data_IF_605404586451
#
_entry.id   IF_605404586451
#
_cell.length_a   1.000
_cell.length_b   1.000
_cell.length_c   1.000
_cell.angle_alpha   90.00
_cell.angle_beta   90.00
_cell.angle_gamma   90.00
#
_symmetry.space_group_name_H-M   'P 1'
#
loop_
_entity.id
_entity.type
_entity.pdbx_description
1 polymer ?
#
# COMPACT_ATOMS: atom_id res chain seq x y z
N UNK A 1 9.89 -8.41 -27.36
CA UNK A 1 9.90 -7.93 -26.01
C UNK A 1 9.98 -9.01 -24.67
N UNK A 2 10.66 -8.47 -24.07
CA UNK A 2 10.65 -9.59 -23.04
C UNK A 2 9.06 -9.96 -22.31
N UNK A 3 9.27 -11.08 -21.96
CA UNK A 3 8.08 -11.42 -21.60
C UNK A 3 8.18 -11.04 -20.06
N UNK A 4 6.56 -10.11 -19.58
CA UNK A 4 6.18 -9.66 -18.66
C UNK A 4 6.43 -10.85 -17.46
N UNK A 5 6.01 -11.96 -17.90
CA UNK A 5 6.25 -13.30 -16.77
C UNK A 5 7.43 -13.34 -16.14
N UNK A 6 8.10 -13.14 -17.04
CA UNK A 6 10.17 -13.30 -16.33
C UNK A 6 10.60 -11.90 -16.21
N UNK A 7 9.94 -11.21 -15.85
CA UNK A 7 10.62 -9.66 -15.42
C UNK A 7 9.61 -9.39 -14.16
N UNK A 8 8.60 -9.45 -13.73
CA UNK A 8 7.50 -8.86 -12.98
C UNK A 8 7.12 -9.93 -11.88
N UNK A 9 6.86 -9.71 -10.31
CA UNK A 9 6.00 -10.89 -9.83
C UNK A 9 5.12 -9.51 -9.43
N UNK A 10 3.99 -9.77 -9.33
CA UNK A 10 2.48 -9.70 -8.15
C UNK A 10 2.67 -9.78 -6.95
N UNK A 11 2.56 -8.70 -6.21
CA UNK A 11 2.53 -8.80 -4.53
C UNK A 11 1.05 -8.43 -4.06
N UNK A 12 0.09 -8.75 -3.34
CA UNK A 12 -1.07 -8.42 -2.70
C UNK A 12 -1.50 -8.72 -1.66
N UNK A 13 -1.50 -8.36 -0.34
CA UNK A 13 -2.03 -8.35 0.85
C UNK A 13 -3.18 -8.68 0.87
N UNK A 14 -3.22 -9.74 1.36
CA UNK A 14 -4.95 -9.64 1.57
C UNK A 14 -5.03 -10.02 3.47
N UNK A 15 -6.40 -9.15 3.98
CA UNK A 15 -6.83 -9.10 5.34
C UNK A 15 -7.86 -9.01 5.59
N UNK A 16 -9.07 -10.07 5.99
CA UNK A 16 -10.21 -10.06 5.93
C UNK A 16 -10.58 -9.73 4.89
N UNK A 17 -10.73 -10.39 3.54
CA UNK A 17 -11.30 -9.31 2.44
C UNK A 17 -11.47 -10.32 1.35
N UNK A 18 -11.95 -11.78 1.74
CA UNK A 18 -12.42 -13.23 1.10
C UNK A 18 -13.10 -12.56 -0.76
N UNK A 19 -14.06 -11.06 -0.35
CA UNK A 19 -15.21 -10.70 -1.44
C UNK A 19 -14.51 -10.02 -2.51
N UNK A 20 -13.19 -9.38 -2.16
CA UNK A 20 -12.67 -8.82 -2.40
C UNK A 20 -11.62 -8.71 -3.47
N UNK A 21 -11.13 -9.42 -3.46
CA UNK A 21 -9.66 -10.09 -4.24
C UNK A 21 -10.26 -11.03 -5.42
N UNK A 22 -11.15 -11.54 -5.02
CA UNK A 22 -11.52 -13.13 -6.16
C UNK A 22 -12.50 -12.33 -7.58
N UNK A 23 -13.08 -11.34 -7.64
CA UNK A 23 -13.27 -10.60 -8.92
C UNK A 23 -12.48 -9.55 -9.38
N UNK A 24 -11.09 -9.35 -8.77
CA UNK A 24 -10.11 -9.08 -9.31
C UNK A 24 -9.56 -9.96 -10.32
N UNK A 25 -8.85 -11.43 -9.33
CA UNK A 25 -8.42 -11.77 -9.66
C UNK A 25 -9.27 -12.41 -11.05
N UNK A 26 -9.88 -12.61 -11.02
CA UNK A 26 -11.32 -12.90 -12.19
C UNK A 26 -11.21 -12.43 -13.79
N UNK A 27 -11.56 -10.92 -13.35
CA UNK A 27 -11.20 -9.81 -14.64
C UNK A 27 -9.38 -9.76 -14.96
N UNK A 28 -8.73 -10.14 -14.14
CA UNK A 28 -7.39 -10.49 -14.94
C UNK A 28 -7.23 -11.49 -15.58
N UNK A 29 -8.18 -12.44 -15.33
CA UNK A 29 -7.88 -13.73 -16.07
C UNK A 29 -8.40 -13.45 -17.39
N UNK A 30 -9.86 -13.09 -17.14
CA UNK A 30 -10.44 -12.71 -18.42
C UNK A 30 -10.29 -11.95 -19.42
N UNK A 31 -9.12 -10.91 -19.23
CA UNK A 31 -8.47 -10.25 -20.44
C UNK A 31 -6.93 -10.31 -20.85
N UNK A 32 -6.09 -11.07 -19.78
CA UNK A 32 -4.67 -11.69 -20.30
C UNK A 32 -4.77 -12.83 -21.26
N UNK A 33 -3.97 -11.64 -22.24
CA UNK A 33 -3.68 -12.47 -23.71
C UNK A 33 -2.51 -13.15 -23.74
N UNK A 34 -1.44 -12.63 -22.52
CA UNK A 34 -0.18 -13.55 -22.43
C UNK A 34 -0.03 -14.15 -21.35
N UNK A 35 1.16 -15.38 -20.84
CA UNK A 35 1.30 -15.63 -19.69
C UNK A 35 1.22 -14.74 -18.78
N UNK A 36 0.59 -14.71 -17.39
CA UNK A 36 0.41 -13.41 -16.13
C UNK A 36 2.07 -13.82 -15.41
N UNK A 37 2.46 -12.53 -15.23
CA UNK A 37 3.32 -12.72 -13.86
C UNK A 37 2.71 -13.54 -12.57
N UNK A 38 3.72 -14.18 -12.11
CA UNK A 38 3.56 -14.78 -10.92
C UNK A 38 2.83 -13.69 -9.95
N UNK A 39 1.69 -14.46 -9.51
CA UNK A 39 1.34 -13.30 -8.35
C UNK A 39 1.29 -14.05 -7.10
N UNK A 40 1.93 -13.26 -6.22
CA UNK A 40 2.08 -14.17 -4.25
C UNK A 40 0.90 -13.26 -3.88
N UNK A 41 -0.17 -13.95 -3.33
CA UNK A 41 -1.01 -13.06 -1.94
C UNK A 41 -0.73 -13.58 -1.29
N UNK A 42 -0.01 -12.56 -0.38
CA UNK A 42 -0.09 -12.72 1.41
C UNK A 42 -1.18 -12.38 2.58
N UNK A 43 -2.01 -13.95 2.57
CA UNK A 43 -2.92 -13.75 3.95
C UNK A 43 -2.48 -13.14 5.03
N UNK A 44 -2.57 -11.90 5.43
CA UNK A 44 -2.02 -11.71 6.95
C UNK A 44 -3.23 -11.74 7.74
N UNK A 45 -2.91 -12.68 8.60
CA UNK A 45 -3.60 -13.90 9.32
C UNK A 45 -5.15 -13.29 9.23
N UNK A 46 -6.06 -13.55 7.75
CA UNK A 46 -7.42 -13.58 7.99
C UNK A 46 -8.08 -14.07 8.73
N UNK A 47 -8.91 -13.80 9.24
CA UNK A 47 -10.03 -14.60 10.47
C UNK A 47 -11.25 -15.08 10.00
N UNK A 48 -11.63 -14.63 8.73
CA UNK A 48 -12.98 -14.50 7.65
C UNK A 48 -13.18 -15.57 6.73
N UNK A 49 -12.07 -16.69 6.37
CA UNK A 49 -12.61 -17.59 5.72
C UNK A 49 -11.68 -17.34 4.24
N UNK A 50 -10.86 -16.02 4.40
CA UNK A 50 -10.26 -15.30 3.10
C UNK A 50 -9.18 -16.22 2.32
N UNK A 51 -8.62 -16.80 3.45
CA UNK A 51 -7.32 -17.49 3.05
C UNK A 51 -7.83 -19.32 2.23
N UNK A 52 -9.41 -20.07 2.81
CA UNK A 52 -9.87 -20.98 1.84
C UNK A 52 -10.50 -20.35 0.81
N UNK A 53 -10.84 -19.40 0.68
CA UNK A 53 -11.73 -18.34 -0.51
C UNK A 53 -9.91 -18.30 -1.72
N UNK A 54 -9.23 -18.09 -1.10
CA UNK A 54 -8.14 -17.89 -2.35
C UNK A 54 -7.28 -19.17 -2.77
N UNK A 55 -7.81 -20.55 -1.53
CA UNK A 55 -7.18 -21.22 -2.40
C UNK A 55 -7.86 -21.81 -3.44
N UNK A 56 -9.12 -21.40 -3.71
CA UNK A 56 -9.76 -21.56 -5.45
C UNK A 56 -8.87 -21.22 -6.61
N UNK A 57 -7.78 -20.35 -6.28
CA UNK A 57 -7.02 -20.13 -7.41
C UNK A 57 -5.86 -20.04 -7.12
N UNK A 58 -4.95 -21.46 -6.20
CA UNK A 58 -4.22 -21.92 -6.48
C UNK A 58 -3.72 -22.19 -7.93
N UNK A 59 -4.19 -22.17 -9.15
CA UNK A 59 -3.69 -22.21 -10.64
C UNK A 59 -2.86 -20.87 -10.95
N UNK A 60 -4.08 -20.09 -10.47
CA UNK A 60 -3.18 -18.60 -10.55
C UNK A 60 -2.28 -17.90 -9.81
N UNK A 61 -2.77 -18.03 -8.33
CA UNK A 61 -1.86 -17.66 -7.38
C UNK A 61 -0.91 -17.88 -6.62
N UNK A 62 0.17 -17.73 -6.18
CA UNK A 62 0.63 -18.51 -4.68
C UNK A 62 0.25 -17.72 -3.57
N UNK A 63 -0.28 -18.48 -2.40
CA UNK A 63 -0.99 -17.94 -1.37
C UNK A 63 0.64 -18.29 -0.44
N UNK A 64 0.67 -17.33 0.09
CA UNK A 64 1.64 -17.55 1.81
C UNK A 64 0.93 -16.94 2.46
N UNK A 65 0.56 -17.46 3.81
CA UNK A 65 -0.11 -17.02 5.25
C UNK A 65 0.77 -16.77 5.93
N UNK A 66 0.50 -15.60 7.02
CA UNK A 66 1.64 -15.07 7.97
C UNK A 66 0.68 -15.68 8.98
N UNK A 67 1.56 -16.58 9.95
CA UNK A 67 0.85 -16.71 11.48
C UNK A 67 0.52 -15.80 12.24
N UNK A 68 0.81 -14.40 11.47
CA UNK A 68 -0.02 -13.27 12.65
C UNK A 68 0.24 -11.92 11.47
N UNK A 69 -1.08 -11.17 11.70
CA UNK A 69 -1.14 -9.56 11.01
C UNK A 69 -0.17 -9.08 11.26
N UNK A 70 1.13 -8.91 11.02
CA UNK A 70 2.31 -8.23 11.00
C UNK A 70 2.53 -6.56 10.43
N UNK A 71 1.27 -6.33 10.26
CA UNK A 71 0.59 -4.66 9.36
C UNK A 71 1.34 -4.82 7.62
N UNK A 72 0.65 -3.71 7.38
CA UNK A 72 0.54 -3.33 5.42
C UNK A 72 2.28 -4.03 5.09
N UNK A 73 2.90 -3.31 5.53
CA UNK A 73 4.28 -3.17 4.93
C UNK A 73 5.23 -4.59 5.11
N UNK A 74 5.15 -5.11 6.60
CA UNK A 74 5.70 -6.19 7.15
C UNK A 74 5.02 -7.36 5.68
N UNK A 75 4.05 -7.58 5.80
CA UNK A 75 2.88 -8.37 4.75
C UNK A 75 3.54 -8.17 3.62
N UNK A 76 3.86 -6.87 2.66
CA UNK A 76 4.21 -6.40 1.90
C UNK A 76 5.93 -7.20 1.73
N UNK A 77 6.30 -7.28 2.46
CA UNK A 77 7.89 -7.71 2.49
C UNK A 77 8.11 -9.13 2.58
N UNK A 78 7.14 -9.87 3.25
CA UNK A 78 6.63 -11.24 3.20
C UNK A 78 6.92 -12.22 1.96
N UNK A 79 5.39 -10.73 0.93
CA UNK A 79 5.61 -11.06 -0.60
C UNK A 79 6.88 -10.83 -1.38
N UNK A 80 7.65 -9.76 -1.26
CA UNK A 80 8.71 -9.01 -1.86
C UNK A 80 9.74 -10.28 -1.74
N UNK A 81 10.09 -10.94 -0.46
CA UNK A 81 10.94 -11.76 -0.17
C UNK A 81 11.21 -13.00 -0.79
N UNK A 82 9.89 -13.60 -1.38
CA UNK A 82 9.74 -14.43 -2.12
C UNK A 82 9.37 -14.48 -3.53
N UNK A 83 9.94 -13.03 -3.82
CA UNK A 83 9.54 -12.86 -5.36
C UNK A 83 11.54 -12.83 -5.89
N UNK A 84 11.67 -13.87 -7.49
CA UNK A 84 12.85 -14.05 -7.73
C UNK A 84 12.87 -13.03 -8.91
N UNK A 85 12.07 -12.69 -9.31
CA UNK A 85 12.32 -11.46 -10.59
C UNK A 85 12.73 -10.21 -10.01
N UNK A 86 13.51 -9.70 -10.94
CA UNK A 86 13.89 -8.00 -11.08
C UNK A 86 13.09 -6.92 -10.09
N UNK A 87 11.88 -6.47 -10.98
CA UNK A 87 10.47 -6.16 -10.42
C UNK A 87 9.44 -6.61 -9.80
N UNK A 88 8.95 -5.98 -9.26
CA UNK A 88 8.13 -6.22 -8.06
C UNK A 88 6.82 -5.09 -7.85
N UNK A 89 5.78 -6.00 -8.25
CA UNK A 89 4.49 -4.55 -8.34
C UNK A 89 3.84 -4.87 -7.18
N UNK A 90 3.63 -4.26 -5.96
CA UNK A 90 2.73 -4.79 -4.65
C UNK A 90 1.51 -3.73 -5.27
N UNK A 91 0.74 -4.41 -4.69
CA UNK A 91 -1.11 -4.19 -5.42
C UNK A 91 -1.90 -4.31 -3.95
N UNK A 92 -2.79 -3.28 -3.64
CA UNK A 92 -3.84 -3.55 -2.99
C UNK A 92 -5.23 -4.44 -3.36
N UNK A 93 -5.72 -5.16 -2.54
CA UNK A 93 -6.65 -6.29 -3.17
C UNK A 93 -7.93 -5.78 -3.97
N UNK A 94 -8.53 -4.33 -3.65
CA UNK A 94 -9.31 -3.61 -4.40
C UNK A 94 -8.77 -3.17 -5.33
N UNK A 95 -7.53 -2.89 -6.24
CA UNK A 95 -7.35 -2.59 -7.49
C UNK A 95 -7.23 -2.90 -8.45
N UNK A 96 -7.97 -2.46 -9.71
CA UNK A 96 -8.28 -3.51 -11.36
C UNK A 96 -7.27 -3.14 -12.27
N UNK A 97 -7.08 -4.10 -12.08
CA UNK A 97 -5.47 -4.36 -13.04
C UNK A 97 -5.75 -5.07 -14.41
N UNK A 98 -5.32 -4.36 -15.67
CA UNK A 98 -5.18 -4.97 -17.07
C UNK A 98 -3.33 -5.08 -16.89
N UNK A 99 -3.53 -6.16 -18.10
CA UNK A 99 -2.01 -6.30 -18.78
C UNK A 99 -1.65 -5.43 -19.23
N UNK A 100 -2.44 -4.27 -20.09
CA UNK A 100 -1.78 -3.32 -20.57
C UNK A 100 -1.54 -2.37 -19.55
N UNK A 101 -1.64 -2.23 -18.06
CA UNK A 101 -1.64 -1.18 -17.33
C UNK A 101 -0.28 -1.91 -16.71
N UNK A 102 0.01 -3.07 -16.68
CA UNK A 102 1.14 -3.55 -16.11
C UNK A 102 2.29 -3.28 -16.93
N UNK A 103 2.19 -4.07 -18.54
CA UNK A 103 3.37 -3.65 -19.55
C UNK A 103 3.80 -2.20 -19.34
N UNK A 104 2.57 -1.05 -19.34
CA UNK A 104 2.84 0.47 -19.86
C UNK A 104 3.23 1.22 -18.47
N UNK A 105 2.96 0.75 -17.25
CA UNK A 105 3.68 1.06 -15.94
C UNK A 105 5.45 0.06 -15.88
N UNK A 106 5.26 -0.44 -16.29
CA UNK A 106 6.95 -1.45 -16.45
C UNK A 106 8.20 -0.39 -17.50
N UNK A 107 6.77 -0.04 -18.45
CA UNK A 107 8.25 0.76 -19.54
C UNK A 107 8.15 1.98 -19.19
N UNK A 108 7.66 2.70 -18.41
CA UNK A 108 7.60 3.96 -17.76
C UNK A 108 8.51 3.88 -16.94
N UNK A 109 8.71 2.82 -15.96
CA UNK A 109 9.66 2.80 -14.90
C UNK A 109 11.12 2.78 -15.23
N UNK A 110 11.05 1.77 -16.36
CA UNK A 110 12.51 1.35 -17.57
C UNK A 110 13.11 3.06 -17.78
N UNK A 111 12.04 3.45 -18.71
CA UNK A 111 12.29 4.43 -19.42
C UNK A 111 13.16 5.53 -19.09
N UNK A 112 12.27 5.79 -17.65
CA UNK A 112 12.99 6.90 -16.76
C UNK A 112 14.12 6.54 -15.79
N UNK A 113 14.58 5.44 -15.71
CA UNK A 113 15.48 4.23 -14.83
C UNK A 113 15.32 4.78 -13.25
N UNK A 114 13.78 4.82 -12.66
CA UNK A 114 13.15 4.85 -11.89
C UNK A 114 13.14 3.32 -10.85
N UNK A 115 13.34 3.94 -9.54
CA UNK A 115 13.61 2.73 -8.49
C UNK A 115 11.90 2.32 -8.04
N UNK A 116 11.01 3.27 -8.10
CA UNK A 116 9.83 3.26 -7.66
C UNK A 116 8.98 3.97 -8.72
N UNK A 117 7.73 3.19 -9.21
CA UNK A 117 6.49 4.24 -9.84
C UNK A 117 5.49 3.85 -9.28
N UNK A 118 4.28 4.41 -9.60
CA UNK A 118 2.63 4.36 -9.48
C UNK A 118 2.00 5.00 -10.40
N UNK A 119 1.35 4.51 -10.76
CA UNK A 119 0.07 4.71 -12.00
C UNK A 119 -0.88 5.76 -11.11
N UNK A 120 -1.46 6.66 -11.87
CA UNK A 120 -2.82 6.83 -11.62
C UNK A 120 -3.92 5.92 -10.90
N UNK A 121 -4.64 6.37 -9.75
CA UNK A 121 -5.58 5.37 -9.16
C UNK A 121 -6.83 5.29 -9.35
N UNK A 122 -7.10 6.49 -10.83
CA UNK A 122 -8.31 6.85 -11.44
C UNK A 122 -8.55 6.45 -12.41
N UNK A 123 -9.42 6.61 -12.99
CA UNK A 123 -9.81 5.97 -14.41
C UNK A 123 -9.08 7.59 -15.55
N UNK A 124 -9.39 8.64 -15.12
CA UNK A 124 -9.27 9.66 -15.76
C UNK A 124 -7.82 9.78 -15.74
N UNK A 125 -6.68 9.96 -16.94
CA UNK A 125 -5.16 9.46 -17.02
C UNK A 125 -5.10 11.16 -17.89
N UNK A 126 -3.87 11.29 -17.67
CA UNK A 126 -3.47 12.18 -18.35
C UNK A 126 -1.72 11.65 -18.87
N UNK A 127 -1.68 12.45 -19.90
CA UNK A 127 0.04 11.43 -20.59
C UNK A 127 0.90 12.31 -20.49
N UNK A 128 1.12 11.88 -18.94
CA UNK A 128 2.09 12.80 -17.63
C UNK A 128 3.08 11.78 -16.74
N UNK A 129 4.56 12.09 -16.93
CA UNK A 129 4.88 11.63 -15.94
C UNK A 129 5.77 12.73 -14.84
N UNK A 130 5.65 12.39 -13.94
CA UNK A 130 6.06 13.18 -12.73
C UNK A 130 7.38 12.92 -12.10
N UNK A 131 8.23 13.30 -11.34
CA UNK A 131 8.77 13.09 -10.31
C UNK A 131 7.98 13.66 -8.96
N UNK A 132 8.02 12.77 -8.11
CA UNK A 132 7.23 13.04 -6.65
C UNK A 132 8.29 12.63 -5.92
N UNK A 133 7.66 13.17 -4.39
CA UNK A 133 7.75 12.83 -3.20
C UNK A 133 7.37 11.42 -2.72
N UNK A 134 6.39 11.19 -2.95
CA UNK A 134 5.68 10.31 -2.58
C UNK A 134 4.56 9.94 -3.32
N UNK A 135 4.18 8.21 -2.79
CA UNK A 135 3.00 7.86 -3.77
C UNK A 135 2.39 6.68 -3.01
N UNK A 136 0.85 6.18 -3.82
CA UNK A 136 0.25 5.87 -2.42
C UNK A 136 0.75 4.57 -2.89
N UNK A 137 0.37 3.68 -1.70
CA UNK A 137 0.54 2.44 -1.38
C UNK A 137 -0.12 1.63 -2.14
N UNK A 138 -1.30 1.77 -2.79
CA UNK A 138 -2.28 0.84 -3.34
C UNK A 138 -1.74 0.03 -5.08
N UNK A 139 -0.81 0.58 -5.46
CA UNK A 139 0.06 0.68 -6.69
C UNK A 139 1.20 0.88 -6.52
N UNK A 140 2.28 -0.09 -6.22
CA UNK A 140 3.71 0.63 -6.63
C UNK A 140 4.56 -0.43 -7.16
N UNK A 141 5.00 -0.14 -8.23
CA UNK A 141 6.08 -0.85 -9.02
C UNK A 141 7.52 -0.58 -8.24
N UNK A 142 8.36 -1.55 -8.09
CA UNK A 142 9.86 -1.23 -7.75
C UNK A 142 10.45 -2.37 -8.69
N UNK A 143 11.54 -1.28 -8.93
CA UNK A 143 13.20 -2.18 -9.46
C UNK A 143 13.98 -2.94 -8.22
N UNK A 144 13.74 -4.09 -7.63
CA UNK A 144 14.40 -4.71 -7.04
C UNK A 144 15.82 -4.39 -6.51
N UNK A 145 16.67 -4.16 -7.68
CA UNK A 145 17.88 -4.19 -8.04
C UNK A 145 18.51 -2.77 -7.20
N UNK A 146 17.77 -1.78 -7.74
CA UNK A 146 17.84 -0.03 -7.11
C UNK A 146 17.48 0.13 -5.86
N UNK A 147 16.55 -1.10 -5.54
CA UNK A 147 15.74 -0.74 -3.91
C UNK A 147 16.54 -1.69 -2.75
N UNK A 148 17.94 -2.34 -3.42
CA UNK A 148 18.75 -2.96 -2.30
C UNK A 148 18.99 -3.06 -1.45
N UNK A 149 19.53 -1.74 -1.34
CA UNK A 149 20.50 -0.63 -0.15
C UNK A 149 19.81 -0.06 0.12
N UNK A 150 18.61 0.58 -0.06
CA UNK A 150 17.54 1.24 0.79
C UNK A 150 16.42 0.77 1.45
N UNK A 151 16.65 -0.61 1.24
CA UNK A 151 15.53 -2.03 1.53
C UNK A 151 14.18 -1.08 1.34
N UNK A 152 13.13 -2.19 1.62
CA UNK A 152 11.61 -2.23 1.14
C UNK A 152 11.08 -1.53 2.72
N UNK A 153 9.42 -2.03 3.06
CA UNK A 153 8.76 -1.45 3.99
C UNK A 153 9.27 -1.47 5.16
N UNK A 154 9.65 -0.24 5.96
CA UNK A 154 9.54 -0.16 7.39
C UNK A 154 8.78 -0.93 8.50
N UNK A 155 8.84 -2.13 8.48
CA UNK A 155 7.90 -2.87 9.75
C UNK A 155 7.47 -2.10 10.77
N UNK A 156 8.17 -1.11 11.31
CA UNK A 156 7.41 -0.17 12.24
C UNK A 156 6.45 0.31 12.51
N UNK A 157 6.29 0.68 10.65
CA UNK A 157 5.14 1.35 10.24
C UNK A 157 3.75 0.09 9.96
N UNK A 158 3.35 -0.38 11.08
CA UNK A 158 2.25 -1.28 11.29
C UNK A 158 1.06 -1.01 9.68
N UNK A 159 0.96 0.31 9.87
CA UNK A 159 -0.26 0.72 8.44
C UNK A 159 -0.63 2.26 8.50
N UNK A 160 0.07 2.60 7.59
CA UNK A 160 0.02 4.07 6.86
C UNK A 160 1.28 4.67 7.19
N UNK A 161 1.60 5.49 6.22
CA UNK A 161 2.73 6.11 5.99
C UNK A 161 4.73 5.18 5.89
N UNK A 162 3.84 3.77 6.00
CA UNK A 162 5.32 3.00 5.15
C UNK A 162 5.18 3.58 3.57
N UNK A 163 4.06 3.75 2.66
CA UNK A 163 4.50 3.79 1.56
C UNK A 163 5.26 5.36 1.53
N UNK A 164 5.01 6.31 2.28
CA UNK A 164 5.72 7.85 2.22
C UNK A 164 7.08 7.68 2.39
N UNK A 165 7.04 6.90 3.64
CA UNK A 165 8.76 6.61 4.36
C UNK A 165 9.38 5.65 2.96
N UNK A 166 8.94 4.63 2.35
CA UNK A 166 9.90 4.22 1.26
C UNK A 166 10.40 5.18 0.18
N UNK A 167 9.36 5.64 -0.46
CA UNK A 167 9.31 6.40 -0.93
C UNK A 167 10.55 7.97 -1.04
N UNK A 168 10.20 7.95 0.22
CA UNK A 168 11.44 8.79 0.91
C UNK A 168 12.56 8.52 1.14
N UNK A 169 12.77 7.13 1.10
CA UNK A 169 14.32 6.72 1.49
C UNK A 169 14.91 6.64 0.18
N UNK A 170 14.03 6.22 -0.48
CA UNK A 170 14.35 6.33 -2.06
C UNK A 170 14.85 7.71 -2.49
N UNK A 171 14.11 8.87 -2.54
CA UNK A 171 14.63 10.23 -2.71
C UNK A 171 16.08 10.55 -1.99
N UNK A 172 16.07 9.77 -0.56
CA UNK A 172 17.15 10.26 -0.10
C UNK A 172 18.32 9.74 -0.29
N UNK A 173 18.46 8.49 -0.96
CA UNK A 173 19.38 7.76 -1.83
C UNK A 173 19.44 8.27 -3.20
N UNK A 174 19.08 9.24 -3.50
CA UNK A 174 19.17 9.85 -4.91
C UNK A 174 18.33 8.91 -6.18
N UNK A 175 17.47 7.89 -5.97
CA UNK A 175 16.81 7.36 -6.60
C UNK A 175 15.27 8.73 -7.29
N UNK A 176 15.04 7.88 -8.12
CA UNK A 176 13.73 8.43 -8.63
C UNK A 176 12.69 7.76 -8.15
N UNK A 177 11.45 8.52 -8.05
CA UNK A 177 10.19 8.06 -7.74
C UNK A 177 9.62 8.59 -8.46
N UNK A 178 8.76 8.17 -9.60
CA UNK A 178 7.86 8.27 -10.58
C UNK A 178 6.69 8.15 -10.34
N UNK A 179 5.25 8.93 -10.71
CA UNK A 179 4.27 9.21 -11.09
C UNK A 179 3.63 8.88 -12.23
N UNK A 180 3.41 7.84 -13.07
CA UNK A 180 2.77 7.84 -14.02
C UNK A 180 1.69 8.02 -14.44
N UNK A 181 1.25 9.16 -14.83
CA UNK A 181 -0.24 9.16 -14.66
C UNK A 181 -1.33 9.08 -15.89
N UNK A 182 -0.11 8.65 -17.04
CA UNK A 182 -0.85 7.99 -18.21
C UNK A 182 -0.96 6.47 -17.99
N UNK A 183 -0.84 5.92 -16.97
CA UNK A 183 -1.40 4.83 -16.71
C UNK A 183 -1.97 4.39 -15.94
N UNK A 184 -3.08 3.96 -15.64
CA UNK A 184 -4.56 3.65 -14.89
C UNK A 184 -4.39 2.08 -14.16
N UNK A 185 -4.38 2.51 -13.23
CA UNK A 185 -4.67 0.79 -11.69
C UNK A 185 -5.61 1.81 -11.08
N UNK A 186 -7.15 2.21 -11.43
CA UNK A 186 -8.18 2.22 -10.74
C UNK A 186 -8.49 1.63 -9.21
N UNK A 187 -8.54 2.42 -8.48
CA UNK A 187 -8.34 1.61 -6.77
C UNK A 187 -9.91 2.27 -6.21
N UNK A 188 -10.65 1.54 -5.94
CA UNK A 188 -11.72 1.18 -5.95
C UNK A 188 -12.16 2.26 -3.89
N UNK A 189 -11.21 1.76 -3.40
CA UNK A 189 -10.85 2.22 -2.25
C UNK A 189 -11.97 2.73 -0.98
N UNK A 190 -11.64 1.32 -0.11
CA UNK A 190 -12.21 1.09 1.22
C UNK A 190 -13.18 0.00 1.11
N UNK A 191 -12.92 -0.83 -0.26
CA UNK A 191 -13.55 -1.53 -0.27
C UNK A 191 -13.12 -3.18 0.29
N UNK A 192 -11.99 -3.13 0.67
CA UNK A 192 -11.46 -4.36 1.91
C UNK A 192 -11.60 -4.62 3.07
N UNK A 193 -12.10 -3.70 3.86
CA UNK A 193 -12.58 -3.71 5.04
C UNK A 193 -13.93 -2.98 5.23
N UNK A 194 -14.69 -3.97 6.16
CA UNK A 194 -15.93 -3.31 6.97
C UNK A 194 -15.49 -2.21 7.87
N UNK A 195 -16.33 -1.15 7.45
CA UNK A 195 -16.10 0.36 8.79
C UNK A 195 -16.81 0.06 9.72
N UNK A 196 -16.44 -1.23 10.53
CA UNK A 196 -17.27 -1.02 12.00
C UNK A 196 -16.22 0.08 12.59
N UNK A 197 -16.71 0.42 14.01
CA UNK A 197 -16.66 1.52 14.56
C UNK A 197 -15.09 1.66 15.04
N UNK A 198 -14.84 -0.21 15.75
CA UNK A 198 -13.31 -0.63 16.02
C UNK A 198 -12.80 -0.63 14.59
N UNK A 199 -12.58 -0.97 13.86
CA UNK A 199 -12.30 -0.57 12.59
C UNK A 199 -11.29 0.86 12.27
N UNK A 200 -12.53 1.90 12.73
CA UNK A 200 -12.62 2.85 11.95
C UNK A 200 -11.50 3.29 13.48
N UNK A 201 -11.76 2.64 14.81
CA UNK A 201 -10.72 3.06 16.12
C UNK A 201 -9.49 2.63 15.81
N UNK A 202 -8.88 1.71 15.05
CA UNK A 202 -7.89 1.04 15.00
C UNK A 202 -7.27 1.58 13.78
N UNK A 203 -7.84 1.87 12.94
CA UNK A 203 -7.11 2.71 11.60
C UNK A 203 -7.01 4.10 12.19
N UNK A 204 -7.64 4.99 12.93
CA UNK A 204 -7.58 5.95 13.15
C UNK A 204 -5.98 6.25 14.33
N UNK A 205 -6.16 5.48 15.50
CA UNK A 205 -4.51 4.52 15.98
C UNK A 205 -3.28 4.78 15.31
N UNK A 206 -4.07 3.43 14.49
CA UNK A 206 -2.28 3.28 13.74
C UNK A 206 -2.03 4.83 12.83
N UNK A 207 -2.85 6.03 12.43
CA UNK A 207 -2.57 6.67 11.53
C UNK A 207 -1.94 8.19 12.44
N UNK A 208 -2.36 7.97 13.96
CA UNK A 208 -1.95 8.42 14.46
C UNK A 208 -0.44 8.66 15.15
N UNK A 209 -0.02 6.71 15.23
CA UNK A 209 1.25 5.96 15.70
C UNK A 209 2.10 6.56 14.40
N UNK A 210 1.70 6.05 13.51
CA UNK A 210 2.86 6.10 12.49
C UNK A 210 2.88 7.15 11.81
N UNK A 211 2.18 8.25 12.11
CA UNK A 211 2.38 9.77 12.00
C UNK A 211 3.91 10.25 12.98
N UNK A 212 3.52 9.74 14.32
CA UNK A 212 4.53 10.31 15.17
C UNK A 212 5.60 9.70 14.87
N UNK A 213 5.70 8.36 14.37
CA UNK A 213 6.43 7.51 14.08
C UNK A 213 7.39 8.33 12.64
N UNK A 214 6.80 8.87 12.22
CA UNK A 214 7.61 9.02 10.49
C UNK A 214 8.51 10.62 11.24
N UNK A 215 7.83 11.73 12.04
CA UNK A 215 8.09 12.58 12.44
C UNK A 215 9.47 12.36 13.12
N UNK A 216 9.44 10.89 13.80
CA UNK A 216 10.95 10.69 14.53
C UNK A 216 11.74 10.46 13.99
N UNK A 217 11.49 9.24 13.03
CA UNK A 217 12.59 8.94 12.02
C UNK A 217 13.27 9.74 10.98
N UNK A 218 12.05 10.72 10.32
CA UNK A 218 12.35 11.48 9.65
C UNK A 218 12.95 13.02 10.31
N UNK A 219 13.40 13.28 11.55
CA UNK A 219 13.72 14.22 12.19
C UNK A 219 12.89 15.54 11.89
N UNK A 220 11.95 15.61 11.83
CA UNK A 220 10.74 16.71 11.33
C UNK A 220 10.81 17.44 12.95
N UNK A 221 10.02 18.56 12.36
CA UNK A 221 10.58 20.08 13.01
C UNK A 221 9.47 19.60 14.13
N UNK A 222 9.76 20.32 15.64
CA UNK A 222 8.44 19.87 16.76
C UNK A 222 7.31 20.53 16.11
N UNK A 223 7.79 21.95 15.26
CA UNK A 223 6.09 22.16 14.86
C UNK A 223 5.12 21.82 13.99
N UNK A 224 5.89 21.17 12.94
CA UNK A 224 4.97 19.88 12.76
C UNK A 224 3.81 19.00 13.44
N UNK A 225 4.98 18.01 14.71
CA UNK A 225 3.85 17.29 15.32
C UNK A 225 2.78 18.49 16.36
N UNK A 226 3.31 19.62 17.16
CA UNK A 226 2.27 20.27 17.72
C UNK A 226 1.45 20.66 17.10
N UNK A 227 1.29 20.89 15.55
CA UNK A 227 0.48 21.53 14.69
C UNK A 227 -0.80 20.08 14.35
N UNK A 228 0.26 18.68 14.23
CA UNK A 228 -1.10 17.29 14.30
C UNK A 228 -1.79 17.27 15.03
N UNK A 229 -0.65 17.25 16.48
CA UNK A 229 -1.99 17.27 17.75
C UNK A 229 -3.02 18.19 18.07
N UNK A 230 -2.44 19.58 18.13
CA UNK A 230 -3.12 20.66 18.14
C UNK A 230 -4.55 20.73 17.19
N UNK A 231 -4.25 20.27 15.71
CA UNK A 231 -5.62 20.07 14.87
C UNK A 231 -6.51 18.92 15.71
N UNK A 232 -6.27 17.81 16.10
CA UNK A 232 -6.95 16.86 16.58
C UNK A 232 -7.37 16.64 18.11
N UNK A 233 -6.48 17.59 18.93
CA UNK A 233 -7.53 17.96 20.02
C UNK A 233 -8.71 19.03 19.51
N UNK A 234 -8.63 19.88 18.91
CA UNK A 234 -9.50 20.65 18.48
C UNK A 234 -10.56 20.19 17.84
N UNK A 235 -10.77 19.06 17.29
CA UNK A 235 -11.29 18.25 16.06
C UNK A 235 -12.14 17.58 17.99
N UNK A 236 -11.39 16.87 18.74
CA UNK A 236 -12.00 16.61 19.71
C UNK A 236 -12.86 17.76 20.63
N UNK A 237 -12.69 18.45 20.78
CA UNK A 237 -13.42 19.24 21.62
C UNK A 237 -14.75 19.93 20.52
N UNK A 238 -14.49 20.61 19.48
CA UNK A 238 -15.46 20.40 18.67
C UNK A 238 -16.49 19.41 18.70
N UNK A 239 -16.13 17.84 18.76
CA UNK A 239 -17.21 17.03 18.47
C UNK A 239 -17.59 16.75 19.70
N UNK A 240 -17.30 17.28 20.88
CA UNK A 240 -17.99 17.03 22.22
C UNK A 240 -19.23 17.93 22.20
N UNK A 241 -18.42 19.50 21.53
CA UNK A 241 -19.60 20.29 21.85
C UNK A 241 -21.04 20.20 20.51
N UNK A 242 -20.58 19.28 20.03
CA UNK A 242 -21.28 19.07 18.50
C UNK A 242 -22.11 17.38 18.50
N UNK A 243 -22.05 16.37 19.69
CA UNK A 243 -22.46 15.43 20.22
C UNK A 243 -21.52 14.02 18.82
N UNK A 244 -21.18 14.60 18.37
CA UNK A 244 -20.44 14.11 16.92
C UNK A 244 -19.62 12.61 17.66
N UNK A 245 -20.20 12.03 18.16
CA UNK A 245 -19.47 10.69 18.88
C UNK A 245 -18.84 10.09 17.69
N UNK A 246 -18.36 9.65 16.03
CA UNK A 246 -17.84 9.38 15.30
C UNK A 246 -16.38 10.33 15.27
N UNK A 247 -16.67 11.29 15.68
CA UNK A 247 -15.75 12.64 15.45
C UNK A 247 -14.89 12.65 16.18
N UNK A 248 -15.07 12.53 17.20
CA UNK A 248 -14.66 12.34 18.81
C UNK A 248 -13.83 11.04 18.85
N UNK A 249 -14.50 9.81 18.54
CA UNK A 249 -13.73 8.76 18.63
C UNK A 249 -11.96 8.27 17.63
N UNK A 250 -12.51 8.74 16.17
CA UNK A 250 -11.68 8.94 15.00
C UNK A 250 -9.90 9.79 15.56
N UNK A 251 -10.58 10.97 16.40
CA UNK A 251 -9.55 12.32 16.70
C UNK A 251 -9.32 11.93 18.17
N UNK A 252 -10.03 11.34 18.98
CA UNK A 252 -9.54 10.14 20.37
C UNK A 252 -8.39 9.45 19.88
N UNK A 253 -8.87 8.63 18.91
CA UNK A 253 -7.56 7.36 18.63
C UNK A 253 -6.47 7.79 17.84
N UNK A 254 -6.29 8.70 17.29
CA UNK A 254 -5.10 9.55 16.92
C UNK A 254 -4.18 9.91 18.01
N UNK A 255 -5.00 10.83 18.67
CA UNK A 255 -4.13 11.30 19.91
C UNK A 255 -3.55 10.26 20.85
N UNK A 256 -4.06 9.04 21.10
CA UNK A 256 -3.54 8.02 21.74
C UNK A 256 -2.57 7.12 20.94
N UNK A 257 -2.72 7.01 19.31
CA UNK A 257 -1.82 7.18 18.61
C UNK A 257 -0.24 7.57 19.14
N UNK A 258 -0.08 8.68 18.64
CA UNK A 258 0.93 9.68 18.81
C UNK A 258 1.40 9.27 20.21
N UNK A 259 0.63 9.36 21.22
CA UNK A 259 0.88 8.92 23.02
C UNK A 259 1.82 7.52 22.94
N UNK A 260 1.19 6.48 22.50
CA UNK A 260 2.14 5.38 22.42
C UNK A 260 3.31 4.99 21.55
N UNK A 261 4.10 6.31 21.31
CA UNK A 261 4.99 6.52 20.11
C UNK A 261 6.06 6.81 21.05
N UNK A 262 5.46 7.23 22.13
CA UNK A 262 6.45 8.17 22.75
C UNK A 262 6.92 7.74 24.37
N UNK A 263 5.68 6.69 24.66
CA UNK A 263 6.33 5.54 25.69
C UNK A 263 7.16 4.51 25.78
#
# INVERSE_FOLDING_TARGET
MEDLASQLTLVTVSYNSAEVLGPHIQSLLGTAKTPLPRWIVVDNASSDGTADHLKRYAGVIELLQSPENVGFGGACNLGIAATTTRYVLVLNPDTELSEAALQNLLVELKAHAAAIAGPSLKRDIENKVDDVGWLVGAALLMDRELMGEVGYFDERFFLYKEDVDLCKRANDHGLRVIHCKGVSIPHVGGGSTARTKEVNEFINYHKGRSYALYAQKHNLAPSVMRRYVSKNRRRLLISLLTFGRSRYTRAKAKLDGVKSTYT
#
